data_IF_425825812340
#
_entry.id   IF_425825812340
#
_cell.length_a   1.000
_cell.length_b   1.000
_cell.length_c   1.000
_cell.angle_alpha   90.00
_cell.angle_beta   90.00
_cell.angle_gamma   90.00
#
_symmetry.space_group_name_H-M   'P 1'
#
loop_
_entity.id
_entity.type
_entity.pdbx_description
1 polymer ?
#
# COMPACT_ATOMS: atom_id res chain seq x y z
N UNK A 1 -4.75 -14.56 14.63
CA UNK A 1 -5.48 -13.57 13.92
C UNK A 1 -5.35 -13.01 14.39
N UNK A 2 -4.70 -13.14 14.38
CA UNK A 2 -4.98 -12.50 13.55
C UNK A 2 -4.56 -11.80 13.97
N UNK A 3 -4.59 -11.73 13.60
CA UNK A 3 -3.97 -11.13 13.88
C UNK A 3 -4.21 -10.21 13.88
N UNK A 4 -3.66 -9.70 13.88
CA UNK A 4 -3.96 -8.96 13.75
C UNK A 4 -4.01 -8.11 13.66
N UNK A 5 -4.63 -7.73 14.13
CA UNK A 5 -4.75 -6.95 13.56
C UNK A 5 -5.32 -6.52 13.60
N UNK A 6 -4.71 -5.82 14.11
CA UNK A 6 -5.30 -4.69 14.45
C UNK A 6 -5.23 -4.21 14.23
N UNK A 7 -5.61 -3.84 13.68
CA UNK A 7 -6.01 -3.31 13.67
C UNK A 7 -6.43 -3.41 13.63
N UNK A 8 -6.79 -4.38 13.80
CA UNK A 8 -7.01 -4.77 13.32
C UNK A 8 -8.21 -4.87 13.37
N UNK A 9 -8.69 -5.20 13.88
CA UNK A 9 -9.88 -5.70 13.08
C UNK A 9 -9.50 -6.52 13.11
N UNK A 10 -9.67 -7.22 13.77
CA UNK A 10 -9.83 -7.95 12.72
C UNK A 10 -10.26 -8.56 12.94
N UNK A 11 -10.34 -9.06 12.69
CA UNK A 11 -10.71 -9.74 12.36
C UNK A 11 -11.17 -10.39 12.46
N UNK A 12 -11.05 -10.41 12.97
CA UNK A 12 -11.78 -11.34 13.20
C UNK A 12 -13.10 -11.82 12.08
N UNK A 13 -13.68 -11.49 11.78
CA UNK A 13 -14.77 -11.97 11.95
C UNK A 13 -14.82 -12.13 10.90
N UNK A 14 -14.06 -12.73 10.09
CA UNK A 14 -13.73 -12.70 9.40
C UNK A 14 -14.80 -14.01 8.69
N UNK A 15 -14.38 -14.62 9.49
CA UNK A 15 -14.99 -15.71 9.31
C UNK A 15 -16.28 -15.58 8.77
N UNK A 16 -16.72 -14.97 9.93
CA UNK A 16 -18.15 -15.12 9.99
C UNK A 16 -18.73 -14.65 8.25
N UNK A 17 -18.14 -14.41 7.19
CA UNK A 17 -18.42 -14.32 6.21
C UNK A 17 -18.58 -15.37 5.19
N UNK A 18 -19.85 -15.16 4.63
CA UNK A 18 -20.04 -16.81 3.67
C UNK A 18 -19.38 -17.11 2.45
N UNK A 19 -17.92 -16.28 2.73
CA UNK A 19 -16.94 -17.36 2.08
C UNK A 19 -15.88 -18.19 2.66
N UNK A 20 -16.68 -19.12 3.21
CA UNK A 20 -16.26 -20.49 3.78
C UNK A 20 -14.75 -20.45 3.12
N UNK A 21 -14.07 -20.42 3.79
CA UNK A 21 -12.98 -20.96 3.55
C UNK A 21 -11.60 -19.41 3.01
N UNK A 22 -12.06 -18.61 2.66
CA UNK A 22 -11.35 -17.35 1.93
C UNK A 22 -11.44 -16.59 3.79
N UNK A 23 -9.86 -16.24 3.16
CA UNK A 23 -9.29 -15.61 4.79
C UNK A 23 -8.78 -14.30 3.83
N UNK A 24 -8.73 -13.96 2.84
CA UNK A 24 -8.47 -13.13 2.33
C UNK A 24 -8.72 -11.49 3.40
N UNK A 25 -7.73 -10.61 2.95
CA UNK A 25 -7.63 -9.42 4.06
C UNK A 25 -6.99 -8.34 3.11
N UNK A 26 -7.61 -7.23 3.55
CA UNK A 26 -7.39 -5.86 2.77
C UNK A 26 -6.30 -5.45 3.70
N UNK A 27 -5.24 -4.79 2.99
CA UNK A 27 -3.63 -4.25 3.30
C UNK A 27 -3.95 -2.97 2.93
N UNK A 28 -3.54 -1.50 3.70
CA UNK A 28 -3.73 -0.67 3.63
C UNK A 28 -2.15 0.43 3.60
N UNK A 29 -1.42 0.71 2.27
CA UNK A 29 0.52 1.03 2.15
C UNK A 29 0.08 2.64 1.83
N UNK A 30 0.83 2.78 2.64
CA UNK A 30 0.68 5.02 2.39
C UNK A 30 1.88 4.59 1.41
N UNK A 31 1.95 5.49 0.77
CA UNK A 31 3.27 6.10 0.10
C UNK A 31 3.59 7.44 0.01
N UNK A 32 4.58 8.04 -0.16
CA UNK A 32 4.35 9.76 -0.01
C UNK A 32 5.32 10.58 -1.06
N UNK A 33 5.22 11.28 -1.75
CA UNK A 33 6.12 11.80 -2.65
C UNK A 33 6.07 12.98 -2.91
N UNK A 34 6.74 13.87 -3.53
CA UNK A 34 6.84 15.23 -3.92
C UNK A 34 5.57 15.65 -4.44
N UNK A 35 5.00 17.05 -4.94
CA UNK A 35 4.35 17.32 -5.31
C UNK A 35 4.22 17.65 -6.84
N UNK A 36 5.98 17.38 -7.00
CA UNK A 36 6.46 17.79 -8.43
C UNK A 36 6.76 16.50 -8.98
N UNK A 37 6.30 15.18 -8.22
CA UNK A 37 6.10 13.98 -9.17
C UNK A 37 4.95 13.82 -10.01
N UNK A 38 5.48 13.09 -11.10
CA UNK A 38 4.52 13.16 -11.88
C UNK A 38 3.30 11.49 -11.31
N UNK A 39 2.48 11.78 -10.97
CA UNK A 39 1.34 11.18 -10.31
C UNK A 39 1.06 9.80 -10.81
N UNK A 40 0.77 10.00 -12.12
CA UNK A 40 0.35 8.53 -13.07
C UNK A 40 1.58 7.67 -12.92
N UNK A 41 2.62 8.30 -13.17
CA UNK A 41 3.93 7.54 -13.31
C UNK A 41 4.00 6.59 -11.89
N UNK A 42 3.83 7.74 -10.29
CA UNK A 42 3.79 6.70 -9.48
C UNK A 42 3.05 5.77 -8.95
N UNK A 43 1.51 6.15 -9.98
CA UNK A 43 0.48 5.20 -9.32
C UNK A 43 1.04 4.02 -9.75
N UNK A 44 1.52 4.07 -11.23
CA UNK A 44 1.58 3.01 -11.87
C UNK A 44 2.86 2.06 -11.08
N UNK A 45 3.80 2.52 -10.95
CA UNK A 45 4.81 1.91 -10.41
C UNK A 45 4.26 1.29 -8.92
N UNK A 46 3.11 1.93 -8.14
CA UNK A 46 2.76 1.46 -7.14
C UNK A 46 1.46 0.14 -7.57
N UNK A 47 1.18 0.23 -8.69
CA UNK A 47 0.13 -0.75 -9.01
C UNK A 47 0.64 -1.63 -9.36
N UNK A 48 1.87 -1.80 -10.37
CA UNK A 48 2.45 -3.09 -10.63
C UNK A 48 3.30 -3.50 -9.60
N UNK A 49 4.00 -3.07 -8.62
CA UNK A 49 4.17 -4.09 -7.45
C UNK A 49 3.32 -4.68 -6.95
N UNK A 50 2.26 -3.90 -6.79
CA UNK A 50 0.81 -4.95 -6.11
C UNK A 50 0.65 -5.95 -6.62
N UNK A 51 0.37 -5.83 -8.43
CA UNK A 51 -0.43 -6.95 -9.06
C UNK A 51 0.56 -8.23 -9.20
N UNK A 52 1.74 -7.70 -9.32
CA UNK A 52 3.05 -8.61 -9.31
C UNK A 52 3.32 -9.38 -8.11
N UNK A 53 3.19 -8.89 -6.89
CA UNK A 53 3.12 -9.94 -5.55
C UNK A 53 2.90 -11.09 -5.76
N UNK A 54 3.35 -12.15 -5.03
CA UNK A 54 2.86 -13.17 -5.20
C UNK A 54 1.91 -13.34 -4.20
N UNK A 55 1.97 -12.69 -3.25
CA UNK A 55 0.79 -12.59 -2.04
C UNK A 55 -0.02 -12.10 -2.47
N UNK A 56 -0.63 -11.58 -3.37
CA UNK A 56 -1.86 -10.29 -3.67
C UNK A 56 -2.89 -11.04 -3.87
N UNK A 57 -3.95 -10.87 -3.93
CA UNK A 57 -5.37 -11.51 -4.15
C UNK A 57 -6.25 -10.29 -5.21
N UNK A 58 -5.89 -10.72 -6.65
CA UNK A 58 -6.51 -10.24 -7.42
C UNK A 58 -7.72 -10.00 -8.02
N UNK A 59 -8.77 -11.01 -7.11
CA UNK A 59 -9.98 -11.13 -7.36
C UNK A 59 -10.72 -10.06 -6.89
N UNK A 60 -10.02 -9.51 -6.39
CA UNK A 60 -10.43 -8.06 -5.64
C UNK A 60 -10.05 -6.82 -5.94
N UNK A 61 -9.92 -5.72 -6.07
CA UNK A 61 -9.12 -4.78 -6.72
C UNK A 61 -8.42 -4.07 -6.41
N UNK A 62 -7.86 -3.27 -6.81
CA UNK A 62 -6.33 -2.57 -6.23
C UNK A 62 -7.32 -1.40 -5.96
N UNK A 63 -7.01 -0.35 -5.41
CA UNK A 63 -7.97 1.43 -5.55
C UNK A 63 -6.56 2.16 -4.83
N UNK A 64 -7.10 2.93 -5.04
CA UNK A 64 -5.92 4.17 -4.56
C UNK A 64 -6.79 5.17 -3.98
N UNK A 65 -6.65 5.95 -3.13
CA UNK A 65 -6.68 7.29 -2.38
C UNK A 65 -5.51 8.05 -2.54
N UNK A 66 -5.58 9.52 -3.13
CA UNK A 66 -4.49 10.49 -3.49
C UNK A 66 -4.87 11.25 -3.32
N UNK A 67 -4.28 12.02 -1.95
CA UNK A 67 -4.34 13.73 -1.66
C UNK A 67 -3.00 14.00 -1.04
N UNK A 68 -3.18 15.68 -1.19
CA UNK A 68 -2.07 15.94 -1.18
C UNK A 68 -1.90 16.46 0.65
N UNK A 69 -1.05 16.22 1.07
CA UNK A 69 -0.86 16.16 2.86
C UNK A 69 0.38 17.45 2.89
N UNK A 70 0.53 17.66 4.66
CA UNK A 70 1.56 18.53 4.84
C UNK A 70 2.24 17.03 6.05
N UNK A 71 3.76 17.66 5.49
CA UNK A 71 4.58 16.20 6.19
C UNK A 71 5.61 18.06 6.50
N UNK A 72 5.65 17.53 7.94
CA UNK A 72 7.05 19.24 8.32
C UNK A 72 6.49 20.26 7.62
N UNK A 73 7.08 20.79 6.96
CA UNK A 73 7.13 21.64 6.66
C UNK A 73 6.86 21.96 4.97
N UNK A 74 6.98 20.11 4.41
CA UNK A 74 6.98 20.29 3.24
C UNK A 74 5.38 19.89 2.87
N UNK A 75 4.85 20.41 1.34
CA UNK A 75 3.72 19.32 1.13
C UNK A 75 4.26 18.08 0.25
N UNK A 76 3.16 17.31 0.51
CA UNK A 76 3.83 15.86 -0.50
C UNK A 76 2.41 15.55 -0.62
N UNK A 77 2.00 14.50 -1.90
CA UNK A 77 1.03 13.73 -2.00
C UNK A 77 1.64 12.05 -1.92
N UNK A 78 0.64 11.92 -0.53
CA UNK A 78 0.05 10.82 -0.27
C UNK A 78 -0.79 9.55 -0.84
N UNK A 79 -0.31 8.83 -1.16
CA UNK A 79 -0.85 7.56 -1.97
C UNK A 79 -1.07 6.20 -1.25
N UNK A 80 -2.31 6.03 -0.51
CA UNK A 80 -2.48 5.30 -0.03
C UNK A 80 -3.20 4.07 -0.59
N UNK A 81 -2.51 3.00 -1.35
CA UNK A 81 -3.05 2.09 -1.77
C UNK A 81 -3.65 0.82 -1.00
N UNK A 82 -4.75 0.29 -1.46
CA UNK A 82 -5.59 -0.52 -0.83
C UNK A 82 -5.29 -1.66 -1.87
N UNK A 83 -5.22 -3.08 -1.26
CA UNK A 83 -5.24 -3.88 -2.03
C UNK A 83 -5.50 -5.67 -0.95
N UNK A 84 -5.59 -6.22 -1.34
CA UNK A 84 -5.97 -8.07 -0.63
C UNK A 84 -4.98 -8.89 -1.37
N UNK A 85 -4.57 -9.46 0.13
CA UNK A 85 -3.82 -10.50 -0.13
C UNK A 85 -4.78 -11.25 0.26
N UNK A 86 -4.13 -12.85 -0.07
CA UNK A 86 -4.52 -14.23 -0.33
C UNK A 86 -4.91 -15.11 1.30
N UNK A 87 -4.27 -14.65 2.13
CA UNK A 87 -4.52 -15.32 3.61
C UNK A 87 -4.11 -14.14 4.47
N UNK A 88 -4.52 -13.93 5.49
CA UNK A 88 -3.89 -12.91 6.50
C UNK A 88 -2.72 -13.18 7.07
N UNK A 89 -2.13 -14.33 6.91
CA UNK A 89 -0.74 -14.65 7.38
C UNK A 89 0.39 -14.17 6.96
N UNK A 90 0.07 -13.42 5.63
CA UNK A 90 1.16 -12.66 4.42
C UNK A 90 0.51 -11.26 4.64
N UNK A 91 -0.08 -10.84 5.23
CA UNK A 91 -0.47 -9.20 5.26
C UNK A 91 1.61 -8.62 5.97
N UNK A 92 1.99 -9.31 6.75
CA UNK A 92 3.39 -8.80 6.84
C UNK A 92 4.75 -8.84 5.82
N UNK A 93 4.34 -9.96 5.18
CA UNK A 93 5.06 -10.25 4.09
C UNK A 93 4.55 -9.41 2.95
N UNK A 94 3.57 -9.15 2.76
CA UNK A 94 3.17 -8.46 1.71
C UNK A 94 3.36 -6.94 1.82
N UNK A 95 3.11 -6.60 2.72
CA UNK A 95 3.31 -4.76 2.93
C UNK A 95 4.69 -4.86 2.68
N UNK A 96 5.79 -5.59 3.20
CA UNK A 96 7.12 -5.69 3.14
C UNK A 96 7.74 -5.86 1.67
N UNK A 97 7.10 -6.59 1.11
CA UNK A 97 7.52 -6.55 -0.25
C UNK A 97 7.26 -5.48 -1.33
N UNK A 98 5.62 -4.76 -1.06
CA UNK A 98 5.57 -3.58 -1.64
C UNK A 98 6.31 -2.82 -1.51
N UNK A 99 6.21 -2.39 0.17
CA UNK A 99 7.77 -1.12 0.50
C UNK A 99 8.94 -1.49 -0.73
N UNK A 100 9.57 -2.85 -0.16
CA UNK A 100 10.93 -3.01 -0.78
C UNK A 100 10.86 -2.40 -2.35
N UNK A 101 10.10 -3.37 -3.03
CA UNK A 101 9.81 -3.30 -4.50
C UNK A 101 9.69 -2.07 -5.17
N UNK A 102 8.71 -0.78 -4.16
CA UNK A 102 7.87 0.21 -4.74
C UNK A 102 8.88 1.33 -4.54
N UNK A 103 9.83 0.98 -3.09
CA UNK A 103 10.81 2.12 -2.84
C UNK A 103 12.37 1.96 -4.06
N UNK A 104 12.27 1.01 -4.11
CA UNK A 104 13.65 0.74 -5.08
C UNK A 104 12.88 0.99 -6.78
N UNK A 105 12.08 1.06 -6.93
CA UNK A 105 11.41 1.55 -8.18
C UNK A 105 11.74 3.07 -8.24
N UNK A 106 11.10 3.69 -7.13
CA UNK A 106 11.11 5.11 -7.10
C UNK A 106 12.32 5.65 -7.03
N UNK A 107 13.38 4.83 -6.55
CA UNK A 107 14.72 5.04 -6.48
C UNK A 107 15.60 5.10 -8.19
N UNK A 108 14.81 3.99 -8.39
CA UNK A 108 15.41 4.00 -9.98
C UNK A 108 15.61 5.10 -10.78
N UNK A 109 13.62 5.39 -10.93
CA UNK A 109 13.29 5.92 -11.90
C UNK A 109 13.32 7.46 -10.71
N UNK A 110 14.11 8.09 -10.12
CA UNK A 110 14.22 9.32 -9.77
C UNK A 110 13.12 10.23 -9.56
N UNK A 111 11.66 9.39 -9.13
CA UNK A 111 11.23 10.04 -8.40
C UNK A 111 11.20 10.85 -7.16
N UNK A 112 10.62 12.22 -7.50
CA UNK A 112 10.91 13.14 -6.48
C UNK A 112 10.54 12.69 -5.23
N UNK A 113 11.16 12.71 -3.69
CA UNK A 113 9.99 13.23 -2.51
C UNK A 113 10.63 14.06 -1.67
N UNK A 114 9.54 13.81 -0.75
CA UNK A 114 9.07 14.92 -0.14
C UNK A 114 10.48 15.40 0.32
N UNK A 115 10.56 16.62 0.80
CA UNK A 115 11.70 17.24 1.80
C UNK A 115 11.70 18.47 2.04
N UNK A 116 12.00 18.48 3.66
CA UNK A 116 11.77 19.32 4.34
C UNK A 116 12.66 19.84 4.20
N UNK A 117 12.31 21.70 4.23
CA UNK A 117 13.54 22.53 4.12
C UNK A 117 14.11 22.79 5.76
N UNK A 118 14.79 23.08 5.16
CA UNK A 118 15.55 23.93 7.05
C UNK A 118 16.13 25.14 6.76
N UNK A 119 16.01 25.92 7.30
CA UNK A 119 16.60 27.40 7.51
C UNK A 119 18.09 27.09 7.48
#
# INVERSE_FOLDING_TARGET
NLVTIPNARFITDVVASGNAGELDMMVVTDFHVSVQADLEQVRGIIEEVIVTSRYAYLKKPVTFAIEEVEIGNALAVRFRSKAYVLDVRYEKAFQSDVVLWVTALFRDQEIPRPRILRD
#
